data_IF_973479642467
#
_entry.id   IF_973479642467
#
_cell.length_a   1.000
_cell.length_b   1.000
_cell.length_c   1.000
_cell.angle_alpha   90.00
_cell.angle_beta   90.00
_cell.angle_gamma   90.00
#
_symmetry.space_group_name_H-M   'P 1'
#
loop_
_entity.id
_entity.type
_entity.pdbx_description
1 polymer ?
#
# COMPACT_ATOMS: atom_id res chain seq x y z
N UNK A 1 10.73 12.51 -33.57
CA UNK A 1 9.56 12.52 -33.14
C UNK A 1 9.56 12.35 -31.72
N UNK A 2 8.96 13.05 -30.67
CA UNK A 2 8.87 13.23 -29.32
C UNK A 2 9.01 11.94 -29.02
N UNK A 3 9.71 11.41 -27.62
CA UNK A 3 10.40 10.46 -26.39
C UNK A 3 8.91 10.66 -25.89
N UNK A 4 8.66 9.21 -26.39
CA UNK A 4 7.26 8.82 -25.30
C UNK A 4 7.27 7.94 -24.29
N UNK A 5 7.20 9.11 -23.05
CA UNK A 5 7.19 8.81 -21.47
C UNK A 5 5.54 7.89 -21.44
N UNK A 6 5.68 6.92 -20.74
CA UNK A 6 4.08 5.84 -20.42
C UNK A 6 3.77 5.32 -19.23
N UNK A 7 3.33 6.14 -18.78
CA UNK A 7 2.81 5.90 -17.15
C UNK A 7 1.86 5.31 -16.48
N UNK A 8 1.93 3.72 -15.64
CA UNK A 8 0.46 2.99 -15.63
C UNK A 8 0.73 2.88 -13.75
N UNK A 9 -0.82 3.36 -13.64
CA UNK A 9 -1.29 3.50 -12.46
C UNK A 9 -1.43 4.77 -12.08
N UNK A 10 -3.24 5.40 -11.76
CA UNK A 10 -3.06 6.55 -11.21
C UNK A 10 -3.09 6.58 -9.48
N UNK A 11 -2.52 5.85 -8.97
CA UNK A 11 -1.99 5.64 -7.08
C UNK A 11 -0.53 6.47 -7.20
N UNK A 12 -0.16 6.39 -5.51
CA UNK A 12 1.08 6.88 -5.43
C UNK A 12 1.90 6.82 -6.03
N UNK A 13 2.24 5.78 -6.83
CA UNK A 13 3.67 6.13 -7.45
C UNK A 13 3.86 6.47 -9.05
N UNK A 14 2.58 6.51 -9.71
CA UNK A 14 2.08 6.77 -10.87
C UNK A 14 1.92 8.07 -11.17
N UNK A 15 0.89 8.66 -9.92
CA UNK A 15 1.07 10.19 -9.62
C UNK A 15 2.27 11.13 -9.59
N UNK A 16 3.12 10.27 -8.64
CA UNK A 16 4.61 11.21 -7.80
C UNK A 16 5.21 11.05 -9.36
N UNK A 17 5.65 10.34 -10.02
CA UNK A 17 6.23 9.80 -11.57
C UNK A 17 5.74 10.78 -12.17
N UNK A 18 4.21 11.01 -12.53
CA UNK A 18 4.02 11.97 -13.33
C UNK A 18 3.73 13.23 -13.34
N UNK A 19 4.37 13.79 -12.30
CA UNK A 19 4.39 14.88 -11.43
C UNK A 19 6.07 15.20 -11.72
N UNK A 20 6.68 14.56 -11.33
CA UNK A 20 8.26 14.84 -11.87
C UNK A 20 8.89 14.60 -12.73
N UNK A 21 8.02 13.91 -14.06
CA UNK A 21 8.26 14.06 -15.42
C UNK A 21 7.88 15.36 -15.77
N UNK A 22 6.93 16.02 -15.42
CA UNK A 22 6.12 17.23 -15.93
C UNK A 22 7.16 17.95 -15.29
N UNK A 23 7.85 17.77 -14.12
CA UNK A 23 8.69 19.42 -13.67
C UNK A 23 9.79 19.16 -14.38
N UNK A 24 10.53 17.80 -14.32
CA UNK A 24 12.07 18.46 -15.10
C UNK A 24 11.90 18.46 -16.71
N UNK A 25 11.00 17.99 -17.64
CA UNK A 25 10.68 18.00 -18.58
C UNK A 25 9.66 19.12 -19.18
N UNK A 26 9.83 20.37 -18.15
CA UNK A 26 8.69 21.39 -18.20
C UNK A 26 9.52 22.19 -19.72
N UNK A 27 8.32 22.81 -20.65
CA UNK A 27 8.54 23.06 -21.98
C UNK A 27 9.04 22.28 -22.94
N UNK A 28 9.58 20.92 -22.83
CA UNK A 28 9.86 20.05 -23.97
C UNK A 28 8.93 19.76 -24.72
N UNK A 29 8.50 20.42 -25.87
CA UNK A 29 8.03 19.30 -27.14
C UNK A 29 8.46 18.36 -27.53
N UNK A 30 9.58 17.74 -27.07
CA UNK A 30 9.89 16.61 -27.63
C UNK A 30 9.71 15.41 -26.95
N UNK A 31 8.62 15.71 -25.52
CA UNK A 31 8.61 14.78 -24.30
C UNK A 31 7.11 14.80 -24.89
N UNK A 32 6.53 13.55 -24.66
CA UNK A 32 5.26 13.34 -24.46
C UNK A 32 5.06 12.35 -23.24
N UNK A 33 4.08 12.92 -21.88
CA UNK A 33 4.13 11.91 -20.85
C UNK A 33 2.29 11.75 -20.97
N UNK A 34 2.81 10.60 -20.54
CA UNK A 34 0.82 9.78 -20.56
C UNK A 34 0.87 9.09 -19.70
N UNK A 35 -0.04 9.52 -18.50
CA UNK A 35 -0.22 8.48 -17.32
C UNK A 35 -1.98 8.06 -17.65
N UNK A 36 -1.86 6.46 -17.79
CA UNK A 36 -3.12 5.79 -17.73
C UNK A 36 -3.85 5.18 -16.15
N UNK A 37 -4.83 5.32 -15.96
CA UNK A 37 -5.41 4.76 -15.15
C UNK A 37 -6.59 4.26 -14.96
N UNK A 38 -7.03 3.05 -14.46
CA UNK A 38 -8.30 2.48 -14.26
C UNK A 38 -9.52 3.67 -13.48
N UNK A 39 -9.03 4.39 -13.04
CA UNK A 39 -9.88 5.67 -12.67
C UNK A 39 -9.65 7.22 -13.41
N UNK A 40 -10.82 7.87 -12.90
CA UNK A 40 -10.19 9.51 -13.46
C UNK A 40 -9.78 10.61 -12.52
N UNK A 41 -9.62 9.61 -10.83
CA UNK A 41 -9.67 10.36 -9.67
C UNK A 41 -7.76 9.66 -9.12
N UNK A 42 -7.22 10.07 -8.42
CA UNK A 42 -6.11 9.64 -7.42
C UNK A 42 -6.70 9.89 -6.10
N UNK A 43 -6.83 8.98 -5.57
CA UNK A 43 -6.96 8.61 -4.13
C UNK A 43 -5.96 8.22 -2.99
N UNK A 44 -6.05 9.02 -2.30
CA UNK A 44 -4.76 8.60 -1.32
C UNK A 44 -4.89 7.25 -0.18
N UNK A 45 -4.71 6.32 -0.45
CA UNK A 45 -4.90 4.86 0.07
C UNK A 45 -4.65 4.95 1.71
N UNK A 46 -4.24 5.36 2.76
CA UNK A 46 -4.05 5.83 4.01
C UNK A 46 -5.28 6.28 4.27
N UNK A 47 -5.99 6.95 3.38
CA UNK A 47 -7.20 8.07 3.99
C UNK A 47 -8.50 6.96 3.88
N UNK A 48 -8.48 5.75 2.99
CA UNK A 48 -9.34 4.49 3.13
C UNK A 48 -9.85 4.46 4.13
N UNK A 49 -9.36 4.07 6.12
CA UNK A 49 -9.24 4.09 7.10
C UNK A 49 -9.97 4.83 7.51
N UNK A 50 -10.01 6.27 7.16
CA UNK A 50 -10.60 7.58 7.70
C UNK A 50 -12.00 7.53 7.08
N UNK A 51 -12.08 7.21 5.66
CA UNK A 51 -13.49 6.16 4.73
C UNK A 51 -14.36 5.84 6.03
N UNK A 52 -13.43 4.65 6.14
CA UNK A 52 -14.60 3.68 7.25
C UNK A 52 -14.48 3.80 8.30
N UNK A 53 -13.50 4.34 9.43
CA UNK A 53 -13.74 4.51 10.82
C UNK A 53 -14.29 6.01 11.28
N UNK A 54 -14.18 7.06 10.25
CA UNK A 54 -14.61 9.12 10.51
C UNK A 54 -15.60 9.16 9.44
N UNK A 55 -15.50 10.51 9.62
CA UNK A 55 -16.68 11.31 8.71
C UNK A 55 -16.18 11.56 7.58
N UNK A 56 -14.71 11.58 7.34
CA UNK A 56 -14.36 11.88 5.89
C UNK A 56 -14.70 11.35 4.43
N UNK A 57 -15.71 12.10 3.81
CA UNK A 57 -16.37 11.58 2.67
C UNK A 57 -14.95 11.22 1.33
N UNK A 58 -15.68 10.55 0.72
CA UNK A 58 -14.69 10.40 -0.42
C UNK A 58 -13.91 11.67 -1.60
N UNK A 59 -14.89 12.23 -1.19
CA UNK A 59 -14.34 13.43 -2.26
C UNK A 59 -13.20 14.26 -1.01
N UNK A 60 -12.87 13.64 0.00
CA UNK A 60 -12.14 14.92 0.73
C UNK A 60 -10.42 14.11 0.46
N UNK A 61 -10.92 12.73 0.11
CA UNK A 61 -9.62 11.66 -0.17
C UNK A 61 -8.97 11.87 -1.37
N UNK A 62 -9.62 12.30 -2.52
CA UNK A 62 -9.80 12.64 -3.88
C UNK A 62 -9.20 13.70 -4.33
N UNK A 63 -8.48 13.28 -5.79
CA UNK A 63 -7.88 14.68 -6.67
C UNK A 63 -7.88 14.02 -7.76
N UNK A 64 -8.94 14.98 -8.80
CA UNK A 64 -9.25 14.55 -10.00
C UNK A 64 -7.67 14.60 -10.66
N UNK A 65 -7.42 13.53 -11.68
CA UNK A 65 -6.14 13.12 -12.72
C UNK A 65 -6.59 14.32 -13.64
N UNK A 66 -7.08 15.04 -13.73
CA UNK A 66 -7.32 16.04 -15.08
C UNK A 66 -6.35 17.12 -14.79
N UNK A 67 -6.12 17.37 -13.54
CA UNK A 67 -5.43 18.32 -12.85
C UNK A 67 -3.83 18.41 -13.96
N UNK A 68 -3.64 16.80 -14.21
CA UNK A 68 -2.03 17.22 -14.55
C UNK A 68 -2.18 17.39 -16.09
N UNK A 69 -3.31 17.64 -16.69
CA UNK A 69 -3.56 18.60 -18.37
C UNK A 69 -2.77 20.22 -17.86
N UNK A 70 -2.84 21.10 -16.88
CA UNK A 70 -1.63 21.77 -16.35
C UNK A 70 -0.58 21.57 -16.15
N UNK A 71 0.05 20.44 -16.11
CA UNK A 71 1.44 20.22 -16.46
C UNK A 71 2.00 19.81 -17.71
N UNK A 72 0.94 19.43 -18.33
CA UNK A 72 1.17 19.19 -19.66
C UNK A 72 1.41 17.32 -19.58
N UNK A 73 0.97 17.07 -18.78
CA UNK A 73 0.68 15.45 -18.29
C UNK A 73 -0.70 15.12 -19.41
N UNK A 74 -0.69 14.33 -20.70
CA UNK A 74 -2.00 13.87 -20.91
C UNK A 74 -2.52 12.48 -20.27
N UNK A 75 -3.77 12.52 -19.79
CA UNK A 75 -4.76 11.53 -18.65
C UNK A 75 -5.39 10.46 -19.71
N UNK A 76 -5.48 9.17 -19.35
CA UNK A 76 -6.19 8.11 -20.05
C UNK A 76 -6.66 7.63 -19.10
N UNK A 77 -8.46 7.31 -19.25
CA UNK A 77 -9.12 6.01 -18.37
C UNK A 77 -8.92 5.13 -19.04
N UNK A 78 -7.88 4.03 -18.94
CA UNK A 78 -8.35 2.85 -19.15
C UNK A 78 -7.44 2.01 -18.09
N UNK A 79 -8.19 0.29 -18.45
CA UNK A 79 -8.09 -0.27 -17.51
C UNK A 79 -6.70 -1.17 -18.77
N UNK A 80 -5.37 -1.86 -17.85
CA UNK A 80 -4.12 -2.03 -18.25
C UNK A 80 -4.38 -3.81 -18.16
N UNK A 81 -4.19 -4.71 -19.76
CA UNK A 81 -4.76 -5.86 -19.89
C UNK A 81 -3.22 -6.73 -19.45
N UNK A 82 -2.47 -5.88 -20.46
CA UNK A 82 -1.31 -6.83 -20.68
C UNK A 82 0.30 -5.52 -20.75
N UNK A 83 1.27 -6.04 -20.15
CA UNK A 83 2.54 -5.15 -20.58
C UNK A 83 3.40 -6.08 -21.08
N UNK A 84 3.73 -5.58 -22.15
CA UNK A 84 4.76 -6.54 -23.15
C UNK A 84 5.93 -5.45 -23.65
N UNK A 85 7.22 -6.32 -22.63
CA UNK A 85 8.13 -5.23 -22.78
C UNK A 85 9.05 -5.35 -24.00
N UNK A 86 8.80 -6.61 -24.49
CA UNK A 86 9.73 -6.72 -25.72
C UNK A 86 9.37 -6.04 -26.99
N UNK A 87 7.63 -6.03 -26.94
CA UNK A 87 7.75 -4.78 -28.07
C UNK A 87 7.54 -3.54 -28.06
N UNK A 88 7.85 -2.98 -26.65
CA UNK A 88 7.60 -1.61 -26.01
C UNK A 88 6.03 -1.38 -25.87
N UNK A 89 5.20 -2.49 -25.95
CA UNK A 89 3.62 -1.92 -25.68
C UNK A 89 2.94 -2.39 -24.73
N UNK A 90 2.04 -1.76 -24.47
CA UNK A 90 1.01 -2.08 -23.23
C UNK A 90 -0.20 -1.85 -24.28
N UNK A 91 -1.24 -3.43 -23.77
CA UNK A 91 -2.83 -3.46 -24.10
C UNK A 91 -3.52 -3.04 -23.09
N UNK A 92 -4.57 -2.12 -23.63
CA UNK A 92 -5.51 -1.98 -22.62
C UNK A 92 -6.90 -1.69 -23.21
N UNK A 93 -8.26 -1.92 -22.60
CA UNK A 93 -9.18 -2.21 -23.14
C UNK A 93 -9.79 -0.80 -23.71
N UNK A 94 -8.82 0.06 -24.29
CA UNK A 94 -8.75 1.68 -25.01
C UNK A 94 -7.56 1.49 -26.06
N UNK A 95 -7.57 0.47 -26.03
CA UNK A 95 -6.22 -0.33 -27.17
C UNK A 95 -4.76 -0.21 -26.95
N UNK A 96 -3.83 -0.24 -28.22
CA UNK A 96 -2.32 -0.31 -27.82
C UNK A 96 -1.70 0.85 -27.59
N UNK A 97 -0.70 1.10 -26.53
CA UNK A 97 0.04 2.30 -26.58
C UNK A 97 1.56 1.78 -26.71
N UNK A 98 1.78 2.53 -27.41
CA UNK A 98 3.70 2.22 -27.63
C UNK A 98 4.70 3.32 -26.77
N UNK A 99 5.90 3.07 -26.15
CA UNK A 99 6.40 3.92 -25.38
C UNK A 99 7.98 3.33 -25.97
N UNK A 100 8.86 5.29 -25.43
CA UNK A 100 10.49 4.65 -25.40
C UNK A 100 11.17 4.39 -23.75
N UNK A 101 10.24 4.57 -22.74
CA UNK A 101 10.01 4.63 -21.38
C UNK A 101 8.49 4.15 -20.97
N UNK A 102 9.04 3.54 -20.35
CA UNK A 102 7.68 2.93 -19.56
C UNK A 102 8.15 2.79 -17.77
N UNK A 103 7.17 3.31 -17.08
CA UNK A 103 7.11 3.56 -15.48
C UNK A 103 5.43 3.12 -15.13
N UNK A 104 5.96 1.78 -14.27
CA UNK A 104 4.77 0.75 -14.25
C UNK A 104 4.74 0.83 -13.19
N UNK A 105 3.53 2.01 -11.98
CA UNK A 105 3.14 1.38 -11.02
C UNK A 105 1.73 1.21 -10.61
N UNK A 106 1.45 -0.33 -10.88
CA UNK A 106 -0.42 -0.90 -10.66
C UNK A 106 -0.21 -1.32 -9.15
N UNK A 107 0.44 -1.26 -8.51
CA UNK A 107 -0.11 -1.16 -6.69
C UNK A 107 0.32 -2.76 -7.21
N UNK A 108 -0.92 -4.05 -6.46
CA UNK A 108 -0.86 -5.00 -6.14
C UNK A 108 -2.37 -5.22 -6.37
N UNK A 109 -3.15 -7.10 -6.61
CA UNK A 109 -3.74 -7.70 -6.32
C UNK A 109 -4.07 -7.97 -5.03
N UNK A 110 -5.69 -8.09 -4.41
CA UNK A 110 -5.74 -8.46 -3.27
C UNK A 110 -6.35 -9.70 -3.70
N UNK A 111 -6.05 -11.03 -2.92
CA UNK A 111 -6.45 -11.66 -2.90
C UNK A 111 -7.45 -12.32 -1.59
N UNK A 112 -8.70 -11.80 -2.12
CA UNK A 112 -9.90 -12.76 -1.27
C UNK A 112 -10.62 -14.46 -1.35
N UNK A 113 -10.36 -14.77 -2.19
CA UNK A 113 -10.65 -16.45 -3.02
C UNK A 113 -9.68 -17.29 -1.94
N UNK A 114 -8.29 -16.98 -1.79
CA UNK A 114 -7.73 -18.40 -1.35
C UNK A 114 -8.54 -18.57 0.03
N UNK A 115 -8.42 -17.74 0.99
CA UNK A 115 -9.03 -17.59 2.32
C UNK A 115 -10.45 -17.77 2.87
N UNK A 116 -11.39 -17.58 1.45
CA UNK A 116 -12.82 -17.04 1.15
C UNK A 116 -12.93 -15.37 2.19
N UNK A 117 -12.24 -14.80 2.28
CA UNK A 117 -12.13 -13.60 2.71
C UNK A 117 -13.35 -12.57 2.56
N UNK A 118 -13.95 -12.71 1.00
CA UNK A 118 -15.10 -11.85 0.42
C UNK A 118 -16.35 -11.68 1.97
N UNK A 119 -16.36 -12.65 2.54
CA UNK A 119 -17.20 -12.96 3.78
C UNK A 119 -17.15 -11.42 4.90
N UNK A 120 -15.94 -11.00 4.76
CA UNK A 120 -15.31 -10.14 5.94
C UNK A 120 -15.26 -8.43 5.42
N UNK A 121 -15.29 -7.56 6.32
CA UNK A 121 -14.55 -6.47 5.84
C UNK A 121 -13.83 -5.65 5.45
N UNK A 122 -13.17 -4.84 5.07
CA UNK A 122 -12.36 -4.17 4.35
C UNK A 122 -12.31 -2.94 4.12
N UNK A 123 -11.49 -1.89 4.37
CA UNK A 123 -10.79 -0.90 3.30
C UNK A 123 -10.01 -0.57 2.65
N UNK A 124 -9.28 -1.70 1.87
CA UNK A 124 -8.52 -1.85 0.61
C UNK A 124 -8.66 -1.23 -0.31
N UNK A 125 -10.13 -1.03 -0.71
CA UNK A 125 -10.85 -0.16 -1.60
C UNK A 125 -12.06 0.70 -1.31
N UNK A 126 -12.45 1.46 -1.78
CA UNK A 126 -13.33 2.92 -1.87
C UNK A 126 -14.62 1.83 -0.95
N UNK A 127 -14.70 0.97 -2.23
CA UNK A 127 -16.10 0.28 -2.05
C UNK A 127 -16.33 -0.91 -0.60
N UNK A 128 -15.07 -1.54 -0.20
CA UNK A 128 -14.99 -2.01 0.97
C UNK A 128 -15.18 -1.09 1.98
N UNK A 129 -14.43 0.45 1.91
CA UNK A 129 -14.03 0.96 2.68
C UNK A 129 -15.72 1.40 3.34
N UNK A 130 -16.67 1.72 2.20
CA UNK A 130 -18.47 2.22 2.60
C UNK A 130 -18.68 1.14 3.62
N UNK A 131 -18.97 -0.31 2.56
CA UNK A 131 -19.41 -1.37 3.29
C UNK A 131 -19.14 -1.38 4.85
N UNK A 132 -17.74 -1.33 5.19
CA UNK A 132 -17.27 -1.32 6.07
C UNK A 132 -17.99 -0.55 7.52
N UNK A 133 -17.90 0.79 7.35
CA UNK A 133 -18.35 1.82 7.38
C UNK A 133 -19.51 1.34 8.02
N UNK A 134 -20.48 1.00 6.84
CA UNK A 134 -22.15 0.98 7.11
C UNK A 134 -22.17 -0.33 8.01
N UNK A 135 -20.95 -0.98 8.22
CA UNK A 135 -21.15 -2.78 8.95
C UNK A 135 -20.94 -2.27 10.42
N UNK A 136 -19.85 -1.20 10.37
CA UNK A 136 -19.78 -0.92 11.62
C UNK A 136 -21.14 0.14 12.41
N UNK A 137 -21.39 1.08 11.55
CA UNK A 137 -22.86 1.78 12.40
C UNK A 137 -23.88 0.98 12.81
N UNK A 138 -24.08 -0.17 12.26
CA UNK A 138 -24.75 -1.41 12.62
C UNK A 138 -24.50 -2.17 13.90
N UNK A 139 -22.85 -2.34 13.88
CA UNK A 139 -22.82 -3.69 14.73
C UNK A 139 -23.32 -2.69 16.44
N UNK A 140 -23.27 -3.78 17.17
CA UNK A 140 -24.20 -3.11 18.37
C UNK A 140 -23.44 -3.88 19.78
N UNK A 141 -22.36 -5.05 19.03
CA UNK A 141 -21.73 -5.75 20.37
C UNK A 141 -21.53 -7.20 19.64
N UNK A 142 -20.79 -8.48 20.83
CA UNK A 142 -20.45 -9.39 19.95
C UNK A 142 -18.96 -9.92 20.03
N UNK A 143 -18.19 -10.64 19.11
CA UNK A 143 -17.01 -10.91 18.99
C UNK A 143 -16.70 -10.57 17.92
N UNK A 144 -15.37 -9.87 17.21
CA UNK A 144 -14.75 -8.76 16.28
C UNK A 144 -13.43 -9.43 16.00
N UNK A 145 -13.44 -10.28 14.93
CA UNK A 145 -12.20 -11.23 14.46
C UNK A 145 -11.41 -10.17 13.28
N UNK A 146 -9.56 -9.98 13.65
CA UNK A 146 -9.27 -9.34 12.72
C UNK A 146 -8.62 -10.29 11.97
N UNK A 147 -8.70 -10.45 10.60
CA UNK A 147 -7.71 -12.20 10.32
C UNK A 147 -6.38 -11.39 9.09
N UNK A 148 -5.52 -11.55 9.12
CA UNK A 148 -3.99 -11.86 8.41
C UNK A 148 -4.21 -13.32 8.41
N UNK A 149 -4.00 -13.74 7.15
CA UNK A 149 -3.88 -14.87 6.76
C UNK A 149 -2.27 -15.52 6.40
N UNK A 150 -1.83 -13.97 5.81
CA UNK A 150 -0.03 -14.40 5.08
C UNK A 150 0.94 -13.31 5.58
N UNK A 151 1.54 -13.30 5.62
CA UNK A 151 2.49 -12.05 5.77
C UNK A 151 3.19 -10.91 4.97
N UNK A 152 2.40 -10.82 3.70
CA UNK A 152 2.88 -10.29 2.51
C UNK A 152 1.14 -9.41 2.30
N UNK A 153 1.20 -8.38 2.91
CA UNK A 153 -0.30 -7.49 3.01
C UNK A 153 0.18 -5.98 2.63
N UNK A 154 -1.18 -5.31 1.82
CA UNK A 154 -0.43 -4.05 1.94
C UNK A 154 -0.65 -2.82 3.46
N UNK A 155 0.50 -2.84 3.49
CA UNK A 155 0.53 -1.85 5.07
C UNK A 155 0.84 -2.82 6.26
N UNK A 156 1.79 -2.94 6.60
CA UNK A 156 2.13 -3.99 7.42
C UNK A 156 1.60 -3.35 8.82
N UNK A 157 1.61 -2.19 9.09
CA UNK A 157 0.96 -1.61 9.88
C UNK A 157 -0.50 -1.42 10.66
N UNK A 158 -1.28 -1.92 9.26
CA UNK A 158 -2.58 -1.28 9.76
C UNK A 158 -3.28 -2.32 10.39
N UNK A 159 -3.40 -4.01 10.41
CA UNK A 159 -4.02 -5.07 11.31
C UNK A 159 -4.01 -4.49 13.00
N UNK A 160 -3.03 -3.63 13.16
CA UNK A 160 -2.63 -3.38 14.57
C UNK A 160 -3.01 -2.06 15.17
N UNK A 161 -3.21 -1.00 13.84
CA UNK A 161 -3.36 0.09 14.01
C UNK A 161 -5.25 -0.25 13.99
N UNK A 162 -6.15 -0.87 13.01
CA UNK A 162 -7.28 -0.93 13.51
C UNK A 162 -7.89 -1.66 14.20
N UNK A 163 -7.05 -2.59 14.93
CA UNK A 163 -7.81 -3.27 16.40
C UNK A 163 -7.80 -2.14 17.41
N UNK A 164 -6.69 -0.57 17.41
CA UNK A 164 -6.63 0.37 18.67
C UNK A 164 -7.92 1.13 18.07
N UNK A 165 -8.10 1.36 16.94
CA UNK A 165 -9.22 2.44 16.62
C UNK A 165 -10.54 1.86 16.93
N UNK A 166 -11.10 0.56 15.95
CA UNK A 166 -11.81 -0.31 17.09
C UNK A 166 -12.43 -0.04 17.89
N UNK A 167 -11.39 -0.43 19.58
CA UNK A 167 -11.57 0.09 20.59
C UNK A 167 -11.92 1.43 20.88
N UNK A 168 -11.41 1.92 20.33
CA UNK A 168 -11.62 3.62 20.71
C UNK A 168 -13.17 4.07 20.33
N UNK A 169 -13.30 3.58 18.82
CA UNK A 169 -14.79 3.56 18.43
C UNK A 169 -16.24 3.09 19.14
N UNK A 170 -15.88 2.06 19.69
CA UNK A 170 -16.70 1.03 20.72
C UNK A 170 -16.70 1.83 21.72
N UNK A 171 -15.39 2.45 22.68
CA UNK A 171 -15.32 3.16 23.76
C UNK A 171 -16.55 4.42 23.48
N UNK A 172 -16.22 4.99 22.68
CA UNK A 172 -16.91 6.70 22.02
C UNK A 172 -18.50 6.16 21.97
N UNK A 173 -18.74 4.85 21.29
CA UNK A 173 -20.24 4.38 21.25
C UNK A 173 -20.47 4.16 22.64
N UNK A 174 -20.32 3.54 23.60
CA UNK A 174 -20.48 2.98 25.01
C UNK A 174 -20.88 1.43 24.63
N UNK A 175 -20.14 0.88 24.41
CA UNK A 175 -20.34 -0.57 23.86
C UNK A 175 -19.20 -1.62 24.25
N UNK A 176 -17.91 -0.76 24.11
CA UNK A 176 -16.71 -1.53 24.33
C UNK A 176 -16.93 -3.23 25.31
N UNK A 177 -17.94 -2.55 26.34
CA UNK A 177 -17.47 -3.99 27.53
C UNK A 177 -18.73 -5.00 26.83
N UNK A 178 -19.45 -5.03 25.57
CA UNK A 178 -20.03 -5.74 25.00
C UNK A 178 -19.40 -6.10 23.57
N UNK A 179 -17.94 -6.08 23.59
CA UNK A 179 -17.23 -6.33 22.72
C UNK A 179 -15.72 -7.05 22.57
N UNK A 180 -15.39 -8.22 22.72
CA UNK A 180 -14.59 -8.76 22.17
C UNK A 180 -13.76 -8.29 21.19
N UNK A 181 -12.19 -8.15 21.10
CA UNK A 181 -11.48 -7.76 19.55
C UNK A 181 -10.60 -8.88 19.89
N UNK A 182 -10.35 -10.01 18.50
CA UNK A 182 -9.49 -10.19 18.91
C UNK A 182 -8.33 -10.71 17.27
N UNK A 183 -7.36 -9.63 17.31
CA UNK A 183 -6.10 -9.88 16.04
C UNK A 183 -5.49 -11.41 15.59
N UNK A 184 -5.81 -11.83 14.20
CA UNK A 184 -5.41 -13.53 14.69
C UNK A 184 -4.20 -12.71 12.95
N UNK A 185 -2.84 -13.07 13.49
CA UNK A 185 -1.69 -13.04 12.38
C UNK A 185 -0.65 -13.62 12.14
N UNK A 186 -0.10 -13.73 11.24
CA UNK A 186 1.14 -14.41 10.78
C UNK A 186 2.49 -14.56 11.56
N UNK A 187 3.13 -13.31 12.19
CA UNK A 187 3.79 -12.96 13.05
C UNK A 187 3.86 -13.87 14.98
N UNK A 188 5.02 -14.05 15.18
CA UNK A 188 4.48 -14.16 17.03
C UNK A 188 4.23 -13.12 17.59
N UNK A 189 4.75 -11.80 17.36
CA UNK A 189 4.67 -11.45 18.70
C UNK A 189 4.09 -9.18 17.43
N UNK A 190 2.94 -8.89 18.23
CA UNK A 190 2.50 -7.54 17.51
C UNK A 190 3.83 -7.01 16.79
N UNK A 191 4.13 -6.27 15.84
CA UNK A 191 4.40 -5.28 14.38
C UNK A 191 6.23 -5.71 15.04
N UNK A 192 6.36 -6.97 15.02
CA UNK A 192 7.98 -7.67 15.32
C UNK A 192 8.89 -7.37 14.23
N UNK A 193 8.00 -6.83 13.16
CA UNK A 193 9.58 -6.30 11.77
C UNK A 193 10.07 -4.85 12.63
N UNK A 194 9.52 -4.17 13.44
CA UNK A 194 9.68 -2.81 13.48
C UNK A 194 10.71 -2.34 14.86
N UNK A 195 10.54 -3.97 15.48
CA UNK A 195 11.95 -4.25 16.61
C UNK A 195 10.75 -4.16 18.03
N UNK A 196 11.96 -4.27 19.08
CA UNK A 196 11.13 -4.78 20.36
C UNK A 196 10.69 -3.65 21.07
N UNK A 197 10.74 -2.39 20.71
CA UNK A 197 9.79 -0.93 21.26
C UNK A 197 8.57 -1.38 20.74
N UNK A 198 8.92 -0.82 19.54
CA UNK A 198 7.33 -0.91 19.29
C UNK A 198 6.59 -2.48 19.43
N UNK A 199 7.29 -3.37 19.53
CA UNK A 199 6.60 -4.70 20.17
C UNK A 199 5.98 -4.71 21.15
N UNK A 200 6.97 -3.87 22.88
CA UNK A 200 6.23 -3.57 24.23
C UNK A 200 5.26 -2.08 23.56
N UNK A 201 5.07 -1.46 22.82
CA UNK A 201 4.09 -0.31 23.04
C UNK A 201 3.01 -0.72 22.73
N UNK A 202 2.80 -1.70 21.65
CA UNK A 202 1.54 -2.53 20.88
C UNK A 202 0.88 -3.38 21.70
N UNK A 203 2.12 -4.21 22.97
CA UNK A 203 1.28 -5.55 24.03
C UNK A 203 1.15 -4.55 24.91
N UNK A 204 1.39 -3.81 25.36
CA UNK A 204 0.92 -2.97 26.58
C UNK A 204 0.10 -2.04 26.11
N UNK A 205 -0.43 -1.63 24.76
CA UNK A 205 -1.66 -1.18 24.41
C UNK A 205 -2.89 -2.17 24.26
N UNK A 206 -2.56 -3.68 23.59
CA UNK A 206 -3.23 -4.49 23.43
C UNK A 206 -3.84 -4.62 25.11
N UNK A 207 -2.94 -5.26 25.81
CA UNK A 207 -3.41 -5.61 27.22
C UNK A 207 -4.53 -4.21 27.63
N UNK A 208 -4.00 -3.38 27.76
CA UNK A 208 -4.75 -2.37 28.26
C UNK A 208 -6.28 -2.23 27.64
N UNK A 209 -6.52 -2.48 26.42
CA UNK A 209 -7.30 -2.03 25.37
C UNK A 209 -8.63 -3.68 25.86
N UNK A 210 -7.59 -4.43 26.66
CA UNK A 210 -8.47 -5.76 26.58
C UNK A 210 -8.40 -6.60 25.12
N UNK A 211 -7.28 -5.98 24.01
CA UNK A 211 -7.39 -6.93 22.78
C UNK A 211 -6.12 -7.97 22.81
N UNK A 212 -7.58 -9.52 22.48
CA UNK A 212 -6.79 -10.82 22.21
C UNK A 212 -5.76 -10.86 20.83
N UNK A 213 -4.66 -11.44 20.80
CA UNK A 213 -3.21 -11.35 20.01
C UNK A 213 -3.05 -12.80 19.93
N UNK A 214 -3.84 -13.42 18.65
CA UNK A 214 -2.63 -14.67 18.12
C UNK A 214 -1.98 -14.70 17.40
N UNK A 215 -0.59 -14.77 17.59
CA UNK A 215 0.39 -14.80 16.80
C UNK A 215 0.82 -16.20 16.61
N UNK A 216 2.02 -15.71 15.54
CA UNK A 216 2.41 -17.28 14.85
C UNK A 216 1.93 -18.45 14.42
N UNK A 217 1.00 -17.99 14.02
CA UNK A 217 -0.16 -18.29 12.75
C UNK A 217 0.26 -19.00 11.70
N UNK A 218 0.55 -20.02 11.48
CA UNK A 218 1.32 -21.43 10.43
C UNK A 218 0.78 -21.85 9.61
N UNK A 219 -0.71 -22.02 9.44
CA UNK A 219 -1.42 -22.91 9.30
C UNK A 219 -3.18 -21.76 8.92
N UNK A 220 -3.27 -20.96 8.49
CA UNK A 220 -4.41 -20.23 8.35
C UNK A 220 -5.27 -21.15 7.23
N UNK A 221 -6.32 -21.44 8.01
CA UNK A 221 -7.61 -22.03 7.19
C UNK A 221 -8.68 -20.80 6.83
N UNK A 222 -9.48 -21.25 5.88
CA UNK A 222 -10.57 -20.47 5.20
C UNK A 222 -10.98 -19.92 6.32
N UNK A 223 -12.57 -18.90 5.83
CA UNK A 223 -13.10 -18.22 6.47
C UNK A 223 -14.64 -18.94 6.03
N UNK A 224 -15.68 -19.74 7.03
CA UNK A 224 -16.97 -20.13 6.83
C UNK A 224 -17.86 -19.10 7.49
N UNK A 225 -18.91 -18.31 6.40
CA UNK A 225 -19.72 -17.18 6.20
C UNK A 225 -21.23 -17.91 7.23
N UNK A 226 -21.13 -19.42 7.14
CA UNK A 226 -22.12 -19.89 6.96
C UNK A 226 -22.35 -20.18 8.91
N UNK A 227 -20.85 -20.39 9.24
CA UNK A 227 -20.94 -20.37 10.64
C UNK A 227 -20.48 -19.45 11.74
N UNK A 228 -20.12 -18.62 10.67
CA UNK A 228 -19.40 -17.39 10.90
C UNK A 228 -18.28 -17.82 11.92
N UNK A 229 -16.93 -18.36 11.12
CA UNK A 229 -15.56 -18.81 12.11
C UNK A 229 -14.64 -18.41 10.86
N UNK A 230 -13.40 -18.30 11.34
CA UNK A 230 -12.09 -18.38 10.78
C UNK A 230 -11.50 -19.90 11.46
N UNK A 231 -11.10 -20.44 10.25
CA UNK A 231 -10.20 -21.70 10.98
C UNK A 231 -8.74 -21.69 11.21
N UNK A 232 -8.09 -21.69 12.76
CA UNK A 232 -7.01 -21.80 12.61
C UNK A 232 -6.12 -23.60 13.52
N UNK A 233 -5.36 -23.62 12.32
CA UNK A 233 -4.75 -24.71 12.99
C UNK A 233 -5.83 -26.13 13.24
N UNK A 234 -6.89 -25.58 12.30
CA UNK A 234 -7.92 -26.92 12.54
C UNK A 234 -9.04 -26.21 13.66
N UNK A 235 -8.42 -24.81 14.50
CA UNK A 235 -9.47 -24.73 15.54
C UNK A 235 -10.40 -23.61 14.78
N UNK A 236 -11.79 -23.56 15.13
CA UNK A 236 -12.62 -22.56 15.11
C UNK A 236 -12.86 -21.56 15.77
N UNK A 237 -13.31 -20.35 15.34
CA UNK A 237 -13.12 -19.12 16.05
C UNK A 237 -14.01 -18.44 15.40
N UNK A 238 -15.50 -18.00 15.90
CA UNK A 238 -16.55 -17.61 15.97
C UNK A 238 -16.31 -15.86 16.08
N UNK A 239 -17.05 -15.08 15.12
CA UNK A 239 -16.96 -13.51 14.81
C UNK A 239 -18.37 -13.27 14.87
N UNK A 240 -18.74 -12.31 15.18
CA UNK A 240 -20.20 -11.80 14.97
C UNK A 240 -19.90 -10.81 13.54
N UNK A 241 -18.40 -9.56 13.82
CA UNK A 241 -18.30 -8.67 12.61
C UNK A 241 -16.80 -9.49 12.47
N UNK A 242 -16.67 -9.41 11.43
CA UNK A 242 -14.82 -9.57 10.95
C UNK A 242 -14.51 -8.95 9.72
N UNK A 243 -12.75 -8.39 10.61
CA UNK A 243 -11.95 -7.48 9.76
C UNK A 243 -11.30 -8.68 8.36
N UNK A 244 -11.03 -8.02 7.40
CA UNK A 244 -9.92 -8.97 6.51
C UNK A 244 -9.11 -8.00 6.07
N UNK A 245 -7.68 -8.79 6.25
CA UNK A 245 -6.75 -7.98 5.28
C UNK A 245 -6.18 -9.20 4.45
N UNK A 246 -6.67 -8.73 3.23
CA UNK A 246 -6.09 -9.84 1.98
C UNK A 246 -4.60 -9.74 1.35
N UNK A 247 -4.29 -11.04 1.40
CA UNK A 247 -2.94 -10.77 0.68
C UNK A 247 -2.51 -10.61 -0.45
N UNK A 248 -1.50 -10.01 -0.51
CA UNK A 248 -1.03 -8.91 -1.62
C UNK A 248 -0.29 -9.91 -2.98
N UNK A 249 -0.81 -10.31 -4.06
CA UNK A 249 -0.21 -10.53 -5.34
C UNK A 249 0.11 -10.01 -6.17
N UNK A 250 0.73 -9.91 -7.05
CA UNK A 250 1.26 -9.59 -8.12
C UNK A 250 -0.09 -9.31 -9.33
N UNK A 251 0.09 -7.94 -10.34
CA UNK A 251 -0.96 -7.47 -10.95
C UNK A 251 -1.01 -8.63 -11.88
N UNK A 252 -2.32 -8.72 -12.18
CA UNK A 252 -2.60 -9.60 -13.88
C UNK A 252 -1.74 -8.99 -14.61
N UNK A 253 -1.69 -8.01 -14.93
CA UNK A 253 -0.96 -7.13 -16.27
C UNK A 253 0.53 -7.42 -16.75
N UNK A 254 1.53 -8.46 -15.50
CA UNK A 254 2.50 -8.71 -15.32
C UNK A 254 2.44 -10.51 -15.51
N UNK A 255 1.37 -10.91 -14.99
CA UNK A 255 1.17 -12.43 -15.30
C UNK A 255 1.61 -13.20 -16.70
N UNK A 256 3.04 -13.79 -16.55
CA UNK A 256 3.49 -14.42 -17.46
C UNK A 256 4.29 -13.66 -18.15
N UNK A 257 4.47 -12.59 -17.72
CA UNK A 257 5.54 -11.37 -18.41
C UNK A 257 7.38 -11.79 -18.30
N UNK A 258 8.30 -11.25 -18.90
CA UNK A 258 9.54 -11.28 -18.30
C UNK A 258 9.57 -10.37 -17.15
N UNK A 259 8.43 -9.52 -16.85
CA UNK A 259 9.19 -8.38 -15.68
C UNK A 259 8.94 -9.22 -14.58
N UNK A 260 7.95 -10.27 -14.74
CA UNK A 260 8.03 -10.87 -13.07
C UNK A 260 8.62 -12.35 -13.06
N UNK A 261 9.29 -12.33 -11.73
CA UNK A 261 9.91 -13.53 -11.00
C UNK A 261 9.23 -14.11 -9.63
N UNK A 262 9.80 -15.32 -9.65
CA UNK A 262 9.10 -16.21 -8.20
C UNK A 262 10.32 -15.71 -7.25
N UNK A 263 9.93 -15.66 -6.06
CA UNK A 263 10.44 -15.21 -4.19
C UNK A 263 10.14 -15.81 -3.65
N UNK A 264 10.20 -16.41 -2.75
CA UNK A 264 10.07 -17.45 -1.77
C UNK A 264 8.68 -16.81 -0.72
N UNK A 265 8.68 -15.39 -1.24
CA UNK A 265 7.25 -14.65 -0.56
C UNK A 265 6.48 -14.14 -1.75
N UNK A 266 5.88 -14.96 -2.98
CA UNK A 266 5.58 -14.88 -3.51
C UNK A 266 6.05 -14.73 -5.06
N UNK A 267 5.27 -14.33 -6.21
CA UNK A 267 5.56 -13.43 -7.55
C UNK A 267 5.53 -12.30 -7.85
N UNK A 268 6.68 -11.35 -7.81
CA UNK A 268 7.10 -10.16 -8.25
C UNK A 268 7.76 -9.68 -9.22
N UNK A 269 8.05 -7.85 -9.23
CA UNK A 269 8.70 -7.45 -10.14
C UNK A 269 10.23 -7.46 -9.60
N UNK A 270 11.01 -8.23 -9.90
CA UNK A 270 12.46 -7.35 -9.30
C UNK A 270 12.82 -6.23 -10.21
N UNK A 271 13.37 -5.61 -9.32
CA UNK A 271 13.63 -3.89 -9.79
C UNK A 271 15.28 -3.68 -9.26
N UNK A 272 16.42 -2.58 -10.04
CA UNK A 272 17.51 -2.23 -9.02
C UNK A 272 17.14 -1.73 -7.82
N UNK A 273 17.35 -1.72 -6.81
CA UNK A 273 17.12 -1.16 -5.60
C UNK A 273 17.48 0.13 -5.54
N UNK A 274 18.62 1.03 -6.46
CA UNK A 274 18.76 1.96 -6.33
C UNK A 274 17.99 3.07 -7.40
N UNK A 275 18.12 2.73 -8.62
CA UNK A 275 16.95 2.97 -9.41
C UNK A 275 15.15 2.61 -9.79
N UNK A 276 15.35 1.96 -9.26
CA UNK A 276 13.41 1.45 -9.90
C UNK A 276 13.49 0.31 -11.06
N UNK A 277 14.72 0.81 -11.77
CA UNK A 277 14.29 -0.06 -13.31
C UNK A 277 14.70 -1.09 -12.99
N UNK A 278 13.35 -1.77 -14.07
CA UNK A 278 13.69 -3.65 -13.87
C UNK A 278 15.07 -3.95 -13.77
N UNK A 279 15.41 -4.98 -13.83
CA UNK A 279 16.86 -5.86 -14.13
C UNK A 279 16.93 -6.62 -15.48
N UNK A 280 15.86 -6.65 -16.35
CA UNK A 280 15.62 -7.07 -17.58
C UNK A 280 15.78 -6.13 -18.82
N UNK A 281 15.26 -4.96 -18.31
CA UNK A 281 14.79 -4.15 -19.41
C UNK A 281 15.84 -2.60 -18.96
N UNK A 282 16.15 -1.66 -20.11
CA UNK A 282 16.36 -0.53 -19.64
C UNK A 282 15.64 0.66 -20.15
N UNK A 283 14.59 0.43 -20.41
CA UNK A 283 13.70 1.46 -20.37
C UNK A 283 12.42 1.27 -20.03
N UNK A 284 12.66 0.07 -18.77
CA UNK A 284 11.32 -0.34 -18.05
C UNK A 284 11.90 0.35 -16.36
N UNK A 285 10.67 0.64 -15.80
CA UNK A 285 11.06 0.84 -14.27
C UNK A 285 9.48 0.88 -13.77
N UNK A 286 9.72 -0.03 -12.90
CA UNK A 286 8.47 -0.82 -11.87
C UNK A 286 8.33 -0.21 -10.39
N UNK A 287 8.46 1.19 -10.24
CA UNK A 287 8.10 1.61 -8.71
C UNK A 287 6.92 1.33 -8.42
N UNK A 288 6.22 0.52 -7.85
CA UNK A 288 4.89 0.21 -7.47
C UNK A 288 5.31 -0.97 -6.81
N UNK A 289 4.02 -1.16 -5.54
CA UNK A 289 4.19 -2.23 -4.66
C UNK A 289 4.55 -3.71 -4.83
N UNK A 290 4.06 -4.05 -5.81
CA UNK A 290 4.64 -4.95 -6.71
C UNK A 290 6.37 -5.46 -7.11
N UNK A 291 6.60 -4.29 -6.69
CA UNK A 291 8.22 -4.21 -6.31
C UNK A 291 8.83 -4.88 -5.49
N UNK A 292 8.22 -3.89 -4.42
CA UNK A 292 8.48 -4.13 -2.89
C UNK A 292 8.99 -5.25 -2.44
N UNK A 293 7.99 -6.24 -2.45
CA UNK A 293 8.46 -7.51 -1.93
C UNK A 293 10.01 -8.15 -2.75
N UNK A 294 10.33 -7.91 -3.88
CA UNK A 294 11.38 -8.33 -4.85
C UNK A 294 12.39 -8.09 -3.59
N UNK A 295 12.75 -6.88 -3.47
CA UNK A 295 13.93 -5.84 -2.70
C UNK A 295 13.83 -6.04 -1.04
N UNK A 296 12.67 -7.20 -0.60
CA UNK A 296 12.92 -6.60 0.88
C UNK A 296 11.88 -5.31 1.64
N UNK A 297 11.68 -4.82 1.05
CA UNK A 297 10.39 -3.60 1.64
C UNK A 297 9.24 -4.04 1.70
N UNK A 298 8.35 -3.37 2.52
CA UNK A 298 6.62 -3.57 2.78
C UNK A 298 6.42 -2.99 1.58
N UNK A 299 5.02 -3.81 1.29
CA UNK A 299 3.88 -3.06 0.37
C UNK A 299 3.41 -1.34 1.11
N UNK A 300 3.99 -0.62 1.01
CA UNK A 300 3.25 0.71 1.26
C UNK A 300 3.81 1.79 0.76
N UNK A 301 3.03 2.48 0.93
CA UNK A 301 2.98 3.88 -0.07
C UNK A 301 4.10 4.83 0.10
N UNK A 302 5.15 5.09 1.29
CA UNK A 302 6.23 5.89 1.42
C UNK A 302 7.51 5.17 0.78
N UNK A 303 7.47 3.61 0.80
CA UNK A 303 8.79 3.08 -0.14
C UNK A 303 8.46 3.18 -1.64
N UNK A 304 7.28 3.11 -2.21
CA UNK A 304 6.61 3.51 -3.63
C UNK A 304 6.87 5.09 -3.73
N UNK A 305 6.43 5.64 -2.98
CA UNK A 305 6.79 7.37 -3.42
C UNK A 305 8.25 7.93 -3.75
N UNK A 306 8.71 7.39 -2.72
CA UNK A 306 10.66 7.10 -2.87
C UNK A 306 11.03 6.58 -3.94
N UNK A 307 10.75 5.38 -4.37
CA UNK A 307 11.26 4.93 -5.54
C UNK A 307 11.00 5.23 -6.72
N UNK A 308 9.59 5.82 -6.87
CA UNK A 308 8.84 7.07 -7.95
C UNK A 308 9.56 7.95 -8.59
N UNK A 309 9.75 8.72 -7.28
CA UNK A 309 10.88 9.81 -7.48
C UNK A 309 11.96 9.49 -8.07
N UNK A 310 12.55 8.50 -7.29
CA UNK A 310 13.08 8.06 -8.27
C UNK A 310 13.93 7.53 -9.51
N UNK A 311 13.16 6.86 -9.81
CA UNK A 311 12.37 6.13 -11.01
C UNK A 311 12.15 7.70 -12.76
N UNK A 312 11.44 8.22 -11.74
CA UNK A 312 11.17 9.81 -12.68
C UNK A 312 12.37 10.66 -12.97
N UNK A 313 13.26 10.67 -12.16
CA UNK A 313 14.32 11.35 -12.35
C UNK A 313 15.55 10.78 -12.88
N UNK A 314 15.43 9.59 -12.74
CA UNK A 314 16.34 8.50 -14.01
C UNK A 314 16.04 8.67 -15.48
N UNK A 315 14.55 8.44 -15.76
CA UNK A 315 14.04 8.67 -16.56
C UNK A 315 14.26 10.41 -17.62
N UNK A 316 13.90 11.39 -16.43
CA UNK A 316 13.88 12.54 -17.20
C UNK A 316 15.31 13.09 -17.39
N UNK A 317 16.40 12.23 -16.61
CA UNK A 317 17.52 12.31 -16.46
C UNK A 317 18.43 11.81 -18.31
N UNK A 318 17.74 10.40 -18.45
CA UNK A 318 17.90 10.13 -19.27
C UNK A 318 17.96 11.01 -20.80
N UNK A 319 16.68 11.31 -20.71
CA UNK A 319 15.84 12.34 -22.17
C UNK A 319 16.71 13.55 -21.64
N UNK A 320 17.23 14.18 -20.97
CA UNK A 320 17.66 14.99 -20.96
C UNK A 320 18.94 15.31 -20.90
N UNK A 321 19.99 14.40 -21.22
CA UNK A 321 21.58 13.85 -21.10
C UNK A 321 21.95 14.38 -19.45
N UNK A 322 21.12 14.81 -18.73
CA UNK A 322 21.68 15.17 -17.67
C UNK A 322 22.36 13.75 -16.70
N UNK A 323 23.33 14.05 -16.01
CA UNK A 323 23.52 12.75 -14.66
C UNK A 323 22.76 12.61 -13.87
N UNK A 324 22.50 11.92 -13.38
CA UNK A 324 20.98 11.54 -11.96
C UNK A 324 22.28 10.81 -10.84
N UNK A 325 21.93 11.63 -9.92
CA UNK A 325 22.06 10.72 -8.39
C UNK A 325 21.29 9.67 -8.30
N UNK A 326 20.95 8.67 -7.70
CA UNK A 326 19.59 8.39 -7.33
C UNK A 326 19.65 8.43 -6.05
N UNK A 327 18.19 9.01 -5.72
CA UNK A 327 18.18 9.08 -4.64
C UNK A 327 17.84 7.72 -3.64
N UNK A 328 18.55 7.62 -2.79
CA UNK A 328 18.27 6.45 -1.83
C UNK A 328 17.52 6.26 -0.84
N UNK A 329 16.50 5.39 -0.73
CA UNK A 329 15.65 5.48 0.12
C UNK A 329 16.52 5.17 1.16
N UNK A 330 16.57 6.06 2.64
CA UNK A 330 17.54 6.15 3.65
C UNK A 330 16.61 5.67 5.19
N UNK A 331 15.71 5.86 4.87
CA UNK A 331 14.53 5.82 5.86
C UNK A 331 12.86 5.40 5.63
N UNK A 332 12.30 5.20 6.24
CA UNK A 332 10.77 5.00 6.17
C UNK A 332 10.34 5.47 7.76
N UNK A 333 9.66 6.80 7.21
CA UNK A 333 8.87 7.54 8.10
C UNK A 333 7.51 6.81 8.33
N UNK A 334 6.43 6.43 9.74
CA UNK A 334 5.47 5.95 9.49
C UNK A 334 4.99 6.91 10.62
N UNK A 335 3.39 6.12 10.96
CA UNK A 335 2.42 6.73 11.93
C UNK A 335 1.36 5.54 11.82
N UNK A 336 1.07 5.19 13.29
CA UNK A 336 0.02 4.30 13.36
C UNK A 336 -1.05 5.17 14.60
N UNK A 337 -2.41 4.92 14.59
CA UNK A 337 -3.46 5.78 15.48
C UNK A 337 -4.09 4.48 16.27
N UNK A 338 -3.85 4.33 17.49
CA UNK A 338 -4.54 3.35 18.33
C UNK A 338 -5.65 4.07 18.74
N UNK A 339 -6.15 5.65 18.39
CA UNK A 339 -7.46 6.08 18.62
C UNK A 339 -7.08 7.07 19.86
N UNK A 340 -6.68 6.89 21.24
CA UNK A 340 -6.47 8.32 22.08
C UNK A 340 -4.66 8.63 21.53
N UNK A 341 -3.88 7.66 20.82
CA UNK A 341 -2.73 8.24 20.75
C UNK A 341 -2.27 8.09 19.52
N UNK A 342 -1.41 8.18 18.55
CA UNK A 342 -0.74 8.11 17.49
C UNK A 342 1.08 7.60 18.18
N UNK A 343 1.13 6.70 17.31
CA UNK A 343 2.68 5.90 17.48
C UNK A 343 3.13 6.50 16.18
N UNK A 344 4.32 7.08 16.57
CA UNK A 344 5.62 7.68 15.28
C UNK A 344 6.43 6.66 14.92
N UNK A 345 7.03 6.52 14.08
CA UNK A 345 8.55 5.53 14.23
C UNK A 345 9.24 5.88 12.79
N UNK A 346 10.62 6.14 12.97
CA UNK A 346 11.65 5.91 11.49
C UNK A 346 12.22 4.81 11.69
N UNK A 347 12.52 3.97 10.79
CA UNK A 347 13.36 3.05 10.19
C UNK A 347 14.31 3.46 9.08
N UNK A 348 15.56 2.99 9.93
CA UNK A 348 16.36 3.17 8.71
C UNK A 348 16.44 1.98 7.51
N UNK A 349 16.99 2.37 6.18
CA UNK A 349 16.91 1.61 5.46
C UNK A 349 18.30 1.21 4.97
N UNK A 350 19.04 0.12 4.98
CA UNK A 350 20.18 -0.41 4.38
C UNK A 350 20.46 -1.28 3.22
N UNK A 351 20.87 -0.77 2.31
CA UNK A 351 21.33 -1.28 1.04
C UNK A 351 21.99 -2.15 0.59
N UNK A 352 21.92 -3.40 0.68
CA UNK A 352 22.66 -4.12 0.00
C UNK A 352 22.40 -4.49 -1.48
N UNK A 353 24.26 -3.61 -2.29
CA UNK A 353 23.90 -3.59 -3.58
C UNK A 353 24.23 -4.78 -4.08
N UNK A 354 25.13 -5.90 -3.38
CA UNK A 354 25.96 -6.48 -3.98
C UNK A 354 24.57 -8.17 -4.39
N UNK A 355 23.57 -8.02 -3.40
CA UNK A 355 22.15 -8.52 -3.27
C UNK A 355 21.05 -8.01 -4.40
N UNK A 356 21.16 -6.72 -4.39
CA UNK A 356 20.31 -6.19 -5.12
C UNK A 356 18.99 -5.94 -4.11
N UNK A 357 19.21 -5.61 -2.83
CA UNK A 357 18.30 -5.50 -1.03
C UNK A 357 17.79 -4.45 -0.46
N UNK A 358 17.26 -4.46 -0.04
CA UNK A 358 17.18 -3.32 0.78
C UNK A 358 16.75 -3.91 2.79
N UNK A 359 17.22 -3.40 3.51
CA UNK A 359 17.12 -4.13 5.22
C UNK A 359 16.48 -3.07 5.60
N UNK A 360 15.44 -3.13 6.71
CA UNK A 360 14.62 -2.33 7.24
C UNK A 360 14.35 -2.72 8.80
N UNK A 361 13.98 -4.05 8.33
CA UNK A 361 13.48 -4.54 9.68
C UNK A 361 14.26 -4.67 10.92
N UNK A 362 13.98 -4.14 11.91
CA UNK A 362 14.14 -4.31 13.33
C UNK A 362 15.27 -3.16 13.56
N UNK A 363 15.25 -2.00 12.76
CA UNK A 363 15.96 -1.17 12.61
C UNK A 363 15.01 0.68 12.70
N UNK A 364 13.91 0.21 13.50
CA UNK A 364 13.26 1.06 13.97
C UNK A 364 13.48 1.84 15.08
N UNK A 365 13.69 3.22 15.13
CA UNK A 365 13.92 3.97 16.23
C UNK A 365 12.91 5.18 16.19
N UNK A 366 13.17 6.07 17.58
CA UNK A 366 12.54 7.46 17.57
C UNK A 366 10.80 7.80 17.83
N UNK A 367 10.75 5.89 18.10
CA UNK A 367 9.24 5.84 18.40
C UNK A 367 8.83 6.91 19.63
N UNK A 368 7.52 7.73 19.30
CA UNK A 368 6.95 8.68 19.84
C UNK A 368 5.15 7.87 19.69
N UNK A 369 5.26 7.86 21.23
CA UNK A 369 3.73 7.23 22.12
C UNK A 369 3.24 9.05 22.14
N UNK A 370 2.43 9.70 21.43
CA UNK A 370 1.83 10.52 22.22
C UNK A 370 0.45 10.80 21.36
N UNK A 371 -0.68 11.38 21.93
CA UNK A 371 -1.70 11.92 21.50
C UNK A 371 -1.66 13.04 20.16
N UNK A 372 -0.74 14.02 20.23
CA UNK A 372 0.08 14.21 19.04
C UNK A 372 0.24 13.79 17.56
N UNK A 373 0.68 12.60 17.83
CA UNK A 373 0.97 11.69 16.62
C UNK A 373 -0.39 11.70 15.81
N UNK A 374 -1.52 11.32 16.28
CA UNK A 374 -2.69 11.39 15.44
C UNK A 374 -2.98 12.64 14.51
N UNK A 375 -2.70 14.08 15.27
CA UNK A 375 -2.73 15.20 14.22
C UNK A 375 -2.42 15.20 13.51
N UNK A 376 -0.40 14.89 13.98
CA UNK A 376 0.64 14.63 12.59
C UNK A 376 0.08 13.85 11.66
N UNK A 377 0.02 12.51 11.71
CA UNK A 377 -1.07 11.60 10.75
C UNK A 377 -1.13 12.46 10.31
N UNK A 378 -3.26 12.96 10.61
CA UNK A 378 -3.93 13.60 9.73
C UNK A 378 -3.45 14.49 9.26
N UNK A 379 -2.91 15.78 9.30
CA UNK A 379 -1.73 16.69 9.07
C UNK A 379 -0.84 16.11 7.69
N UNK A 380 -0.07 14.85 8.22
CA UNK A 380 0.91 14.66 7.01
C UNK A 380 -0.04 13.91 5.91
N UNK A 381 -0.99 13.37 6.04
CA UNK A 381 -1.97 12.88 5.07
C UNK A 381 -2.44 14.11 4.23
N UNK A 382 -3.46 14.85 5.02
CA UNK A 382 -3.77 16.16 4.26
C UNK A 382 -2.66 17.34 3.54
N UNK A 383 -1.32 16.95 4.21
CA UNK A 383 0.06 17.88 3.02
C UNK A 383 0.59 16.79 1.89
N UNK A 384 0.30 15.54 2.57
CA UNK A 384 0.65 14.79 0.66
C UNK A 384 -0.81 14.72 0.08
N UNK A 385 -1.65 14.68 0.42
CA UNK A 385 -2.79 14.67 -0.52
C UNK A 385 -2.91 16.16 -1.09
N UNK A 386 -2.41 17.16 -0.64
CA UNK A 386 -2.82 19.04 -1.56
C UNK A 386 -1.31 18.51 -2.04
N UNK A 387 -0.35 18.41 -1.92
CA UNK A 387 1.22 18.23 -2.90
C UNK A 387 1.29 17.09 -3.46
N UNK A 388 0.43 16.63 -4.06
CA UNK A 388 0.57 15.71 -4.76
C UNK A 388 0.22 15.70 -6.75
N UNK A 389 -0.45 16.85 -6.68
CA UNK A 389 -0.77 16.87 -7.71
C UNK A 389 -0.82 18.50 -7.75
#
# INVERSE_FOLDING_TARGET
MPKKVLILGGGVGGVVAAKRIAERTRGRADVEVTLISDTDYYLLPPLLVNIALSDISPQQAMLPLSRFSYRGVKTVKAVVKKVDPDNRTVETDQGKFQYDYLIASLGVDFDFKTYNLEAGFHNYTLDGALKFKDSLANFRGGSVVIYVPEPVYRCGVYPFEIAGQLDAIFRKRGIRNKVDITLIHPFRRPIEPLGPEAVKITEETFAAKGIKYIGGVTQPGPVDDKTKTVTIGGEKIKYDLLVVVPPARLPKPFDGTPLAASFPNGVWTPINVLTGRSVKYDDVYLPGEHSMPAIGLPTAGVPVHFTAMTSANMVAGEILGEPVDPAQINAMTCAMDYGEFGMMFNCDIKLDLTNNKAAWMGSCYSILKSPLGKLIKDLFYKTWLATTI
#
